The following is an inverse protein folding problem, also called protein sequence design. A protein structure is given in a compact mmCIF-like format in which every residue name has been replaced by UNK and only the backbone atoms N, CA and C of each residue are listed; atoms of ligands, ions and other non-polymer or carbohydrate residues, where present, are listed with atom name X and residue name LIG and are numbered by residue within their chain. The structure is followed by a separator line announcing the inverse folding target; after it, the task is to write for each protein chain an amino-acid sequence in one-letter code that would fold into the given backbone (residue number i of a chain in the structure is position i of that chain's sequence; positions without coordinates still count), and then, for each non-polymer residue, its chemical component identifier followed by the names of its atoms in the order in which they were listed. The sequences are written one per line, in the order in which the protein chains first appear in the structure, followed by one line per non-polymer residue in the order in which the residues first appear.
data_IF_809045797397
#
_entry.id   IF_809045797397
#
_cell.length_a   1.000
_cell.length_b   1.000
_cell.length_c   1.000
_cell.angle_alpha   90.00
_cell.angle_beta   90.00
_cell.angle_gamma   90.00
#
_symmetry.space_group_name_H-M   'P 1'
#
loop_
_entity.id
_entity.type
_entity.pdbx_description
1 polymer ?
#
# COMPACT_ATOMS: atom_id res chain seq x y z
N UNK A 1 19.18 -18.66 -17.07
CA UNK A 1 18.56 -17.34 -17.11
C UNK A 1 17.56 -17.55 -17.61
N UNK A 2 15.98 -17.07 -16.94
CA UNK A 2 14.44 -17.00 -17.41
C UNK A 2 14.49 -16.06 -17.12
N UNK A 3 13.20 -15.69 -18.81
CA UNK A 3 12.74 -13.83 -18.88
C UNK A 3 12.02 -13.39 -17.75
N UNK A 4 11.86 -12.23 -17.58
CA UNK A 4 11.05 -11.43 -17.25
C UNK A 4 9.82 -11.17 -17.98
N UNK A 5 8.99 -11.65 -18.07
CA UNK A 5 7.51 -11.24 -18.86
C UNK A 5 6.89 -10.23 -18.47
N UNK A 6 6.98 -8.74 -19.35
CA UNK A 6 6.17 -8.03 -19.83
C UNK A 6 5.02 -8.46 -19.34
N UNK A 7 4.45 -7.56 -18.26
CA UNK A 7 2.91 -8.19 -17.90
C UNK A 7 2.69 -6.58 -17.84
N UNK A 8 2.06 -5.95 -18.50
CA UNK A 8 0.97 -4.54 -18.16
C UNK A 8 2.32 -3.65 -18.14
N UNK A 9 1.72 -2.35 -18.12
CA UNK A 9 2.07 -1.52 -17.68
C UNK A 9 1.99 -0.94 -16.51
N UNK A 10 3.23 -0.35 -15.67
CA UNK A 10 2.96 0.39 -14.46
C UNK A 10 2.77 -0.32 -13.32
N UNK A 11 3.03 -1.26 -12.84
CA UNK A 11 3.18 -1.66 -11.88
C UNK A 11 4.35 -1.73 -11.21
N UNK A 12 4.42 -0.66 -9.97
CA UNK A 12 5.83 -0.72 -9.59
C UNK A 12 5.58 -1.66 -7.85
N UNK A 13 6.57 -3.17 -7.92
CA UNK A 13 6.47 -4.39 -6.72
C UNK A 13 7.15 -3.82 -5.37
N UNK A 14 6.14 -3.52 -4.87
CA UNK A 14 5.87 -2.64 -2.94
C UNK A 14 5.46 -4.38 -2.48
N UNK A 15 6.77 -5.07 -2.04
CA UNK A 15 6.22 -6.17 -1.37
C UNK A 15 5.15 -7.17 -1.18
N UNK A 16 4.92 -7.42 -2.93
CA UNK A 16 3.55 -8.39 -2.88
C UNK A 16 2.50 -7.55 -3.20
N UNK A 17 2.21 -6.79 -2.67
CA UNK A 17 0.87 -5.72 -2.96
C UNK A 17 0.64 -4.99 -4.39
N UNK A 18 -0.16 -5.37 -5.35
CA UNK A 18 -0.45 -4.99 -7.12
C UNK A 18 -1.26 -3.58 -6.18
N UNK A 19 -0.55 -2.59 -6.38
CA UNK A 19 -1.41 -1.21 -6.17
C UNK A 19 -1.08 -0.21 -7.64
N UNK A 20 -2.25 -0.09 -8.37
CA UNK A 20 -2.03 0.92 -9.57
C UNK A 20 -1.24 2.27 -9.49
N UNK A 21 -1.10 2.48 -10.53
CA UNK A 21 -0.13 4.18 -10.76
C UNK A 21 -0.87 4.89 -10.06
N UNK A 22 -2.18 5.39 -10.45
CA UNK A 22 -2.38 6.40 -9.73
C UNK A 22 -2.79 6.16 -7.89
N UNK A 23 -2.63 5.03 -7.33
CA UNK A 23 -2.54 4.50 -5.99
C UNK A 23 -1.31 4.98 -5.51
N UNK A 24 0.07 4.77 -6.13
CA UNK A 24 1.04 5.15 -6.11
C UNK A 24 1.31 6.57 -5.90
N UNK A 25 0.88 7.48 -6.91
CA UNK A 25 0.58 8.72 -7.12
C UNK A 25 0.52 9.46 -5.82
N UNK A 26 -0.68 9.11 -5.57
CA UNK A 26 -1.59 9.60 -4.18
C UNK A 26 -0.48 9.33 -2.74
N UNK A 27 -0.60 8.52 -2.90
CA UNK A 27 0.28 7.79 -1.66
C UNK A 27 1.79 8.47 -2.00
N UNK A 28 2.25 8.90 -2.21
CA UNK A 28 3.60 9.89 -2.70
C UNK A 28 3.62 11.28 -2.55
N UNK A 29 2.24 11.88 -3.13
CA UNK A 29 1.55 13.05 -2.64
C UNK A 29 1.38 13.23 -1.10
N UNK A 30 0.80 12.19 -0.29
CA UNK A 30 0.31 12.33 0.90
C UNK A 30 1.79 11.91 2.05
N UNK A 31 2.36 11.19 1.51
CA UNK A 31 3.77 11.39 2.06
C UNK A 31 5.00 12.69 1.89
N UNK A 32 4.18 13.42 0.72
CA UNK A 32 5.21 14.67 1.10
C UNK A 32 4.50 15.28 1.88
N UNK A 33 3.10 15.63 2.10
CA UNK A 33 2.22 16.91 2.62
C UNK A 33 2.43 16.04 4.23
N UNK A 34 2.52 15.11 4.59
CA UNK A 34 3.02 14.50 5.87
C UNK A 34 3.86 14.16 6.51
N UNK A 35 5.08 14.51 5.36
CA UNK A 35 6.46 14.56 5.55
C UNK A 35 7.20 13.26 6.71
N UNK A 36 6.37 12.05 5.35
CA UNK A 36 6.93 10.79 6.02
C UNK A 36 7.43 9.95 5.00
N UNK A 37 7.18 9.16 4.91
CA UNK A 37 7.69 7.91 4.34
C UNK A 37 6.32 7.31 3.68
N UNK A 38 6.48 6.99 1.86
CA UNK A 38 5.29 6.36 1.60
C UNK A 38 4.72 5.11 1.86
N UNK A 39 5.96 4.26 2.73
CA UNK A 39 5.37 2.88 3.79
C UNK A 39 4.64 3.55 4.62
N UNK A 40 4.96 4.19 5.45
CA UNK A 40 3.71 5.20 6.94
C UNK A 40 2.70 5.04 6.40
N UNK A 41 2.43 5.80 4.90
CA UNK A 41 1.48 5.92 4.14
C UNK A 41 0.42 4.55 4.53
N UNK A 42 0.86 3.97 3.86
CA UNK A 42 0.57 2.72 3.47
C UNK A 42 0.06 1.57 4.77
N UNK A 43 1.39 1.78 6.03
CA UNK A 43 0.66 1.27 6.97
C UNK A 43 -0.77 1.79 7.68
N UNK A 44 -0.83 3.14 7.60
CA UNK A 44 -1.68 4.05 8.06
C UNK A 44 -3.32 3.72 7.13
N UNK A 45 -3.47 3.49 6.07
CA UNK A 45 -4.12 2.80 5.40
C UNK A 45 -4.92 1.45 5.76
N UNK A 46 -3.98 0.51 6.14
CA UNK A 46 -4.18 -0.55 6.27
C UNK A 46 -4.72 -0.37 7.77
N UNK A 47 -4.25 0.41 8.66
CA UNK A 47 -4.59 -0.17 10.01
C UNK A 47 -6.26 1.00 10.36
N UNK A 48 -6.52 1.77 9.19
CA UNK A 48 -7.44 2.92 9.26
C UNK A 48 -9.12 1.54 8.51
N UNK A 49 -8.50 0.99 7.19
CA UNK A 49 -9.52 -0.23 6.88
C UNK A 49 -9.25 -0.91 7.92
N UNK A 50 -8.40 -1.96 8.61
CA UNK A 50 -8.85 -2.64 9.49
C UNK A 50 -9.97 -2.34 10.91
N UNK A 51 -9.74 -1.09 11.36
CA UNK A 51 -10.61 -0.14 12.30
C UNK A 51 -11.75 0.14 11.65
N UNK A 52 -12.04 0.14 10.21
CA UNK A 52 -13.55 0.17 9.68
C UNK A 52 -13.98 -0.91 9.80
N UNK A 53 -13.77 -1.97 9.69
CA UNK A 53 -13.74 -3.30 9.33
C UNK A 53 -14.01 -4.34 10.51
N UNK A 54 -13.09 -4.21 11.27
CA UNK A 54 -13.36 -5.18 12.65
C UNK A 54 -13.21 -4.70 13.93
N UNK A 55 -13.50 -2.89 14.03
CA UNK A 55 -13.10 -1.92 15.13
C UNK A 55 -11.49 -2.16 15.63
N UNK A 56 -11.71 -2.28 17.17
CA UNK A 56 -10.64 -1.83 18.06
C UNK A 56 -9.80 -3.88 18.36
N UNK A 57 -10.59 -4.57 17.62
CA UNK A 57 -10.52 -6.08 17.66
C UNK A 57 -8.39 -6.19 17.59
N UNK A 58 -7.96 -7.15 18.29
CA UNK A 58 -6.57 -7.53 17.93
C UNK A 58 -6.84 -8.37 16.57
N UNK A 59 -5.95 -8.37 15.61
CA UNK A 59 -5.59 -9.30 14.53
C UNK A 59 -5.40 -10.63 15.16
N UNK A 60 -5.34 -11.27 16.16
CA UNK A 60 -5.01 -12.70 17.01
C UNK A 60 -6.93 -12.83 17.25
N UNK A 61 -7.60 -11.89 17.34
CA UNK A 61 -8.81 -12.30 17.82
C UNK A 61 -9.48 -12.46 16.67
N UNK A 62 -9.31 -12.61 15.32
CA UNK A 62 -10.47 -12.32 14.13
C UNK A 62 -9.65 -13.76 13.59
#
# INVERSE_FOLDING_TARGET
MRLAQKIGKGTTFVRGIYVDEEIMEMAKTLARVKKTSINQIFREGVVKLYKQEIGDKSPHEV
#
